data_IF_154672334138
#
_entry.id   IF_154672334138
#
_cell.length_a   1.000
_cell.length_b   1.000
_cell.length_c   1.000
_cell.angle_alpha   90.00
_cell.angle_beta   90.00
_cell.angle_gamma   90.00
#
_symmetry.space_group_name_H-M   'P 1'
#
loop_
_entity.id
_entity.type
_entity.pdbx_description
1 polymer ?
#
# COMPACT_ATOMS: atom_id res chain seq x y z
N UNK A 1 -9.31 18.63 10.09
CA UNK A 1 -9.86 16.77 9.46
C UNK A 1 -10.02 16.79 8.26
N UNK A 2 -10.45 17.42 6.76
CA UNK A 2 -10.43 17.08 6.06
C UNK A 2 -9.18 17.32 4.97
N UNK A 3 -8.15 17.96 5.62
CA UNK A 3 -7.26 18.22 4.26
C UNK A 3 -6.15 16.89 4.88
N UNK A 4 -6.32 16.77 6.20
CA UNK A 4 -5.38 15.35 6.47
C UNK A 4 -5.81 14.58 6.01
N UNK A 5 -7.59 14.27 5.98
CA UNK A 5 -7.51 12.67 5.01
C UNK A 5 -7.70 12.81 3.37
N UNK A 6 -7.59 14.03 2.59
CA UNK A 6 -7.47 14.00 1.61
C UNK A 6 -5.63 14.16 0.89
N UNK A 7 -5.33 14.27 1.97
CA UNK A 7 -3.61 14.09 2.20
C UNK A 7 -2.81 12.73 2.10
N UNK A 8 -3.90 12.06 3.06
CA UNK A 8 -3.77 10.16 3.67
C UNK A 8 -4.17 9.43 1.38
N UNK A 9 -5.84 10.54 1.39
CA UNK A 9 -6.34 9.51 0.19
C UNK A 9 -5.30 9.54 -0.85
N UNK A 10 -4.29 10.56 -1.03
CA UNK A 10 -3.33 11.00 -2.12
C UNK A 10 -1.84 10.11 -1.80
N UNK A 11 -1.35 9.82 -0.87
CA UNK A 11 -0.29 9.03 -0.43
C UNK A 11 -0.86 7.77 -1.01
N UNK A 12 -1.98 6.90 -0.23
CA UNK A 12 -2.28 5.56 -0.83
C UNK A 12 -2.88 5.37 -2.25
N UNK A 13 -3.19 6.58 -3.12
CA UNK A 13 -3.64 6.43 -4.90
C UNK A 13 -2.13 6.74 -5.27
N UNK A 14 -1.10 6.85 -4.56
CA UNK A 14 0.36 7.40 -5.30
C UNK A 14 0.91 5.73 -5.02
N UNK A 15 0.62 5.11 -3.91
CA UNK A 15 1.42 3.95 -3.47
C UNK A 15 0.86 2.76 -4.50
N UNK A 16 -0.86 2.97 -4.37
CA UNK A 16 -1.28 1.64 -5.22
C UNK A 16 -0.44 1.40 -6.72
N UNK A 17 0.14 2.13 -7.62
CA UNK A 17 0.11 1.81 -8.61
C UNK A 17 2.12 1.11 -8.57
N UNK A 18 2.81 1.69 -7.44
CA UNK A 18 4.05 1.14 -7.07
C UNK A 18 3.80 0.03 -6.78
N UNK A 19 3.18 -0.30 -5.94
CA UNK A 19 2.92 -1.67 -4.82
C UNK A 19 2.61 -2.78 -6.03
N UNK A 20 1.28 -2.52 -6.66
CA UNK A 20 0.87 -2.98 -8.13
C UNK A 20 2.22 -3.81 -8.84
N UNK A 21 3.11 -2.46 -9.31
CA UNK A 21 4.51 -2.83 -9.55
C UNK A 21 5.55 -3.83 -9.30
N UNK A 22 5.42 -3.72 -8.22
CA UNK A 22 6.54 -4.31 -6.58
C UNK A 22 5.85 -6.17 -7.11
N UNK A 23 4.46 -6.21 -6.73
CA UNK A 23 4.05 -7.62 -6.58
C UNK A 23 4.13 -8.33 -7.97
N UNK A 24 3.49 -7.86 -8.96
CA UNK A 24 3.64 -8.07 -10.65
C UNK A 24 5.39 -8.88 -10.63
N UNK A 25 5.92 -8.43 -10.43
CA UNK A 25 7.17 -9.09 -10.41
C UNK A 25 7.73 -10.65 -9.77
N UNK A 26 6.86 -10.42 -8.68
CA UNK A 26 7.00 -11.94 -7.97
C UNK A 26 6.18 -13.01 -8.60
N UNK A 27 6.94 -13.47 -8.22
CA UNK A 27 6.34 -14.94 -9.26
C UNK A 27 5.88 -16.13 -8.24
N UNK A 28 4.64 -15.79 -7.98
CA UNK A 28 3.97 -16.72 -7.29
C UNK A 28 3.22 -17.86 -7.90
N UNK A 29 3.90 -18.53 -9.23
CA UNK A 29 3.50 -19.49 -9.66
C UNK A 29 3.90 -20.83 -8.71
N UNK A 30 4.91 -20.51 -8.21
CA UNK A 30 5.40 -21.60 -7.46
C UNK A 30 4.35 -22.12 -5.99
N UNK A 31 3.29 -21.29 -5.69
CA UNK A 31 2.70 -21.33 -4.86
C UNK A 31 1.33 -21.71 -5.26
N UNK A 32 1.00 -21.66 -6.49
CA UNK A 32 -0.89 -21.76 -6.92
C UNK A 32 0.09 -23.23 -7.98
N UNK A 33 -1.09 -24.17 -8.24
CA UNK A 33 -1.04 -25.32 -8.90
C UNK A 33 -1.63 -25.01 -10.39
N UNK A 34 -1.12 -25.23 -11.31
CA UNK A 34 -1.45 -24.68 -12.67
C UNK A 34 -2.95 -25.23 -13.10
N UNK A 35 -3.30 -23.95 -13.24
CA UNK A 35 -4.98 -23.78 -13.57
C UNK A 35 -5.47 -23.07 -12.64
N UNK A 36 -5.47 -21.96 -11.33
CA UNK A 36 -6.01 -21.61 -10.89
C UNK A 36 -6.07 -20.28 -10.99
N UNK A 37 -6.13 -19.70 -11.91
CA UNK A 37 -5.98 -18.56 -12.86
C UNK A 37 -6.81 -17.33 -11.54
N UNK A 38 -8.29 -17.54 -11.48
CA UNK A 38 -9.10 -16.75 -10.83
C UNK A 38 -8.62 -16.48 -9.44
N UNK A 39 -8.24 -17.48 -8.59
CA UNK A 39 -7.31 -17.50 -7.29
C UNK A 39 -6.58 -16.74 -7.26
N UNK A 40 -5.66 -16.49 -8.18
CA UNK A 40 -3.94 -16.27 -8.10
C UNK A 40 -4.42 -14.84 -8.42
N UNK A 41 -5.37 -14.38 -9.20
CA UNK A 41 -5.79 -13.07 -9.21
C UNK A 41 -6.12 -11.95 -8.10
N UNK A 42 -7.26 -13.49 -7.47
CA UNK A 42 -7.98 -12.62 -6.28
C UNK A 42 -6.46 -12.40 -5.04
N UNK A 43 -5.93 -13.23 -5.06
CA UNK A 43 -4.85 -13.33 -4.03
C UNK A 43 -3.69 -11.99 -4.64
N UNK A 44 -3.28 -12.04 -5.66
CA UNK A 44 -2.78 -10.81 -6.36
C UNK A 44 -3.55 -9.33 -5.54
N UNK A 45 -4.55 -9.40 -6.07
CA UNK A 45 -5.31 -8.05 -5.29
C UNK A 45 -4.99 -8.12 -4.15
N UNK A 46 -5.54 -9.16 -3.45
CA UNK A 46 -5.37 -9.01 -1.98
C UNK A 46 -4.30 -8.58 -1.74
N UNK A 47 -3.55 -9.09 -2.01
CA UNK A 47 -2.02 -8.99 -1.18
C UNK A 47 -1.27 -7.34 -1.89
N UNK A 48 -1.98 -6.99 -3.13
CA UNK A 48 -1.59 -5.05 -3.30
C UNK A 48 -2.21 -4.52 -2.55
N UNK A 49 -3.97 -5.30 -1.97
CA UNK A 49 -4.21 -4.26 -0.95
C UNK A 49 -3.63 -4.06 0.79
N UNK A 50 -3.44 -4.89 1.21
CA UNK A 50 -2.72 -5.36 2.20
C UNK A 50 -1.48 -4.54 2.03
N UNK A 51 -0.26 -5.02 1.48
CA UNK A 51 1.07 -3.87 1.15
C UNK A 51 0.69 -2.81 1.05
N UNK A 52 -0.35 -2.19 0.44
CA UNK A 52 -0.37 -0.68 0.17
C UNK A 52 -1.12 -0.28 1.45
N UNK A 53 -1.71 -0.89 2.29
CA UNK A 53 -2.39 -0.29 3.69
C UNK A 53 -1.46 -0.40 4.78
N UNK A 54 -0.33 -1.28 4.96
CA UNK A 54 0.68 -1.42 5.50
C UNK A 54 1.68 -0.02 5.20
N UNK A 55 1.95 -0.42 3.79
CA UNK A 55 3.30 0.75 3.57
C UNK A 55 2.49 2.48 4.33
N UNK A 56 1.75 2.53 3.27
CA UNK A 56 0.73 4.17 3.40
C UNK A 56 0.45 4.31 4.88
N UNK A 57 -0.27 3.41 6.03
CA UNK A 57 0.48 3.60 7.30
C UNK A 57 1.21 3.75 8.00
N UNK A 58 2.14 3.02 7.18
CA UNK A 58 3.96 3.38 7.96
C UNK A 58 4.34 4.61 7.37
N UNK A 59 3.90 5.11 6.37
CA UNK A 59 4.35 6.50 5.66
C UNK A 59 3.76 7.40 6.42
N UNK A 60 2.37 7.91 6.70
CA UNK A 60 1.42 8.97 7.78
C UNK A 60 2.51 8.48 9.36
N UNK A 61 2.55 7.11 9.79
CA UNK A 61 3.31 7.52 10.88
C UNK A 61 4.55 7.92 10.57
N UNK A 62 5.06 7.93 10.25
CA UNK A 62 6.34 8.40 9.28
C UNK A 62 6.47 10.34 9.59
N UNK A 63 5.32 10.69 8.92
CA UNK A 63 4.65 11.90 8.78
C UNK A 63 4.27 12.69 10.08
N UNK A 64 3.99 12.06 11.02
CA UNK A 64 3.33 12.33 12.11
C UNK A 64 4.34 12.44 13.06
N UNK A 65 5.78 11.15 13.11
CA UNK A 65 6.57 11.79 13.59
C UNK A 65 7.66 12.62 13.22
N UNK A 66 7.63 12.89 11.85
CA UNK A 66 8.34 14.39 11.87
C UNK A 66 7.67 15.30 12.17
N UNK A 67 6.03 15.55 12.01
CA UNK A 67 5.57 16.82 12.17
C UNK A 67 6.07 16.71 13.97
N UNK A 68 5.60 15.72 14.71
CA UNK A 68 5.97 15.86 16.31
C UNK A 68 7.49 16.51 16.60
N UNK A 69 8.44 15.65 16.20
CA UNK A 69 9.86 16.35 16.05
C UNK A 69 10.45 17.64 15.57
N UNK A 70 9.41 18.02 14.85
CA UNK A 70 9.76 19.83 13.73
C UNK A 70 8.50 20.67 14.76
N UNK A 71 8.07 20.17 16.10
CA UNK A 71 7.42 20.97 16.77
C UNK A 71 6.65 21.81 16.05
N UNK A 72 6.08 21.49 14.67
CA UNK A 72 5.42 22.10 13.85
C UNK A 72 3.66 21.46 14.62
N UNK A 73 3.58 22.12 15.34
CA UNK A 73 1.31 22.15 16.19
C UNK A 73 1.32 23.43 15.32
N UNK A 74 0.71 22.92 14.18
CA UNK A 74 -0.70 23.69 13.55
C UNK A 74 -1.88 23.64 13.81
#
# INVERSE_FOLDING_TARGET
MSIYQLLELCIYLSLLPIVYKVIIVIDISKIFKKNHTTEIKMFYFFMIIIITKVTGDFIIMLMDCFRSLLGITL
#
